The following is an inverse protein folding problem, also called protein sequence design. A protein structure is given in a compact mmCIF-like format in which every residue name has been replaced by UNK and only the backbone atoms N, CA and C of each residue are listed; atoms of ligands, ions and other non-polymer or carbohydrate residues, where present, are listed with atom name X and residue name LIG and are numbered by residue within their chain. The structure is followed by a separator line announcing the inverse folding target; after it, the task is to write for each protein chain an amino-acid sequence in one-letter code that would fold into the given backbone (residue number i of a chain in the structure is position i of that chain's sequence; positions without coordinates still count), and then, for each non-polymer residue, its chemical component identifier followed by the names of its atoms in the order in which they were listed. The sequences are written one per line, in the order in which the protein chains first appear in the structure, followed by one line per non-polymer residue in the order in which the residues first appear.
data_IF_868993074930
#
_entry.id   IF_868993074930
#
_cell.length_a   1.000
_cell.length_b   1.000
_cell.length_c   1.000
_cell.angle_alpha   90.00
_cell.angle_beta   90.00
_cell.angle_gamma   90.00
#
_symmetry.space_group_name_H-M   'P 1'
#
loop_
_entity.id
_entity.type
_entity.pdbx_description
1 polymer ?
#
# COMPACT_ATOMS: atom_id res chain seq x y z
N UNK A 1 -20.89 17.98 17.54
CA UNK A 1 -20.43 18.46 16.69
C UNK A 1 -20.37 18.33 15.00
N UNK A 2 -21.67 18.47 13.92
CA UNK A 2 -21.80 17.50 13.15
C UNK A 2 -20.84 17.62 12.17
N UNK A 3 -20.02 17.00 11.78
CA UNK A 3 -18.84 16.65 10.42
C UNK A 3 -19.65 17.96 9.20
N UNK A 4 -20.75 17.35 9.19
CA UNK A 4 -21.04 18.48 7.75
C UNK A 4 -20.83 20.11 8.04
N UNK A 5 -21.37 20.54 9.23
CA UNK A 5 -20.19 21.41 10.00
C UNK A 5 -19.36 22.29 9.58
N UNK A 6 -19.04 21.42 9.84
CA UNK A 6 -17.39 21.88 9.98
C UNK A 6 -16.61 22.43 8.15
N UNK A 7 -16.80 21.21 7.62
CA UNK A 7 -16.65 21.39 5.87
C UNK A 7 -17.72 22.55 5.62
N UNK A 8 -18.34 22.97 5.82
CA UNK A 8 -19.27 24.43 5.84
C UNK A 8 -18.30 25.48 5.93
N UNK A 9 -17.81 25.33 7.06
CA UNK A 9 -17.49 26.37 7.64
C UNK A 9 -15.81 26.67 7.46
N UNK A 10 -15.54 25.21 6.77
CA UNK A 10 -13.98 25.79 6.27
C UNK A 10 -13.95 26.12 4.70
N UNK A 11 -15.08 25.82 4.07
CA UNK A 11 -15.25 26.74 2.84
C UNK A 11 -15.33 27.72 2.79
N UNK A 12 -15.54 28.69 3.66
CA UNK A 12 -15.88 30.21 3.57
C UNK A 12 -15.45 31.13 4.24
N UNK A 13 -13.70 30.16 4.46
CA UNK A 13 -12.58 31.01 5.38
C UNK A 13 -11.67 31.40 3.40
N UNK A 14 -11.77 30.97 2.51
CA UNK A 14 -10.97 30.76 1.39
C UNK A 14 -11.14 31.92 0.23
N UNK A 15 -11.98 33.03 0.74
CA UNK A 15 -11.98 33.94 0.08
C UNK A 15 -11.76 35.46 0.59
N UNK A 16 -10.75 35.41 0.66
CA UNK A 16 -10.48 36.93 1.73
C UNK A 16 -8.91 37.02 1.77
N UNK A 17 -7.82 36.87 0.98
CA UNK A 17 -6.77 37.12 1.02
C UNK A 17 -6.46 37.47 -0.58
N UNK A 18 -6.78 38.24 -1.55
CA UNK A 18 -6.17 38.72 -2.52
C UNK A 18 -5.64 39.89 -2.67
N UNK A 19 -4.23 40.28 -2.06
CA UNK A 19 -3.27 41.32 -2.41
C UNK A 19 -2.00 40.39 -2.54
N UNK A 20 -1.57 40.39 -3.28
CA UNK A 20 0.01 39.97 -3.54
C UNK A 20 0.23 39.19 -3.75
N UNK A 21 0.10 38.52 -4.89
CA UNK A 21 0.28 37.01 -5.20
C UNK A 21 1.76 37.71 -6.28
N UNK A 22 2.94 37.69 -6.15
CA UNK A 22 3.86 37.24 -7.39
C UNK A 22 3.26 36.11 -8.13
N UNK A 23 2.85 36.47 -9.13
CA UNK A 23 2.53 34.54 -9.85
C UNK A 23 3.75 33.77 -10.29
N UNK A 24 3.78 33.07 -9.57
CA UNK A 24 4.40 32.12 -9.94
C UNK A 24 4.11 31.66 -11.35
N UNK A 25 4.62 32.28 -12.52
CA UNK A 25 4.79 31.50 -13.61
C UNK A 25 5.48 30.11 -13.04
N UNK A 26 4.53 28.80 -13.05
CA UNK A 26 4.67 27.67 -13.25
C UNK A 26 4.98 27.63 -14.79
N UNK A 27 6.17 27.66 -15.66
CA UNK A 27 6.71 27.78 -16.64
C UNK A 27 6.12 26.07 -16.98
N UNK A 28 4.92 26.08 -17.77
CA UNK A 28 4.40 25.38 -18.70
C UNK A 28 5.37 25.41 -19.94
N UNK A 29 6.17 24.77 -19.77
CA UNK A 29 7.67 24.13 -20.73
C UNK A 29 7.05 22.54 -21.67
N UNK A 30 6.25 22.30 -22.13
CA UNK A 30 5.79 21.45 -22.82
C UNK A 30 6.83 20.50 -23.03
N UNK A 31 8.26 21.24 -23.36
CA UNK A 31 9.50 20.51 -23.99
C UNK A 31 10.38 20.27 -23.57
N UNK A 32 10.77 20.26 -21.92
CA UNK A 32 11.23 19.15 -21.89
C UNK A 32 11.44 17.63 -21.46
N UNK A 33 11.60 17.77 -23.26
CA UNK A 33 11.61 15.75 -23.33
C UNK A 33 12.46 15.18 -22.44
N UNK A 34 11.96 14.87 -20.94
CA UNK A 34 12.20 13.88 -20.38
C UNK A 34 12.51 12.68 -21.00
N UNK A 35 13.42 12.62 -22.03
CA UNK A 35 13.87 11.26 -22.37
C UNK A 35 14.18 10.05 -20.69
N UNK A 36 13.04 10.03 -20.14
CA UNK A 36 12.52 8.87 -19.57
C UNK A 36 13.54 7.73 -20.40
N UNK A 37 15.07 7.59 -20.11
CA UNK A 37 15.67 6.65 -20.17
C UNK A 37 15.20 5.76 -19.32
N UNK A 38 14.41 4.75 -19.95
CA UNK A 38 14.27 3.00 -19.48
C UNK A 38 15.17 3.12 -18.48
N UNK A 39 15.23 3.61 -17.43
CA UNK A 39 16.03 2.66 -16.37
C UNK A 39 14.94 1.63 -16.16
N UNK A 40 16.45 0.34 -16.16
CA UNK A 40 16.67 -0.78 -16.31
C UNK A 40 15.77 -0.47 -14.73
N UNK A 41 14.33 -0.33 -14.49
CA UNK A 41 14.24 -0.37 -12.85
C UNK A 41 14.31 -1.92 -12.30
N UNK A 42 15.45 -1.88 -11.80
CA UNK A 42 16.13 -3.09 -10.71
C UNK A 42 14.84 -3.10 -9.74
N UNK A 43 14.29 -4.52 -9.80
CA UNK A 43 13.49 -5.21 -8.71
C UNK A 43 13.47 -4.83 -7.59
N UNK A 44 12.83 -4.19 -6.90
CA UNK A 44 12.25 -3.62 -5.50
C UNK A 44 11.43 -4.49 -4.81
N UNK A 45 11.75 -4.72 -3.52
CA UNK A 45 11.15 -6.02 -2.36
C UNK A 45 11.31 -4.75 -1.13
N UNK A 46 9.87 -4.02 -0.82
CA UNK A 46 9.77 -3.33 0.57
C UNK A 46 8.68 -3.89 0.92
N UNK A 47 8.94 -4.16 2.82
CA UNK A 47 7.95 -4.47 3.65
C UNK A 47 7.93 -3.31 4.56
N UNK A 48 6.78 -3.05 5.84
CA UNK A 48 6.44 -2.20 6.26
C UNK A 48 6.86 -2.75 7.68
N UNK A 49 7.12 -4.53 7.87
CA UNK A 49 8.12 -5.10 9.26
C UNK A 49 8.98 -5.49 8.67
N UNK A 50 9.45 -5.92 9.90
CA UNK A 50 11.00 -6.65 9.79
C UNK A 50 10.41 -8.46 9.65
N UNK A 51 10.58 -8.81 8.43
CA UNK A 51 10.19 -9.92 7.63
C UNK A 51 11.12 -10.33 6.37
N UNK A 52 12.02 -10.54 7.28
CA UNK A 52 13.51 -10.98 6.30
C UNK A 52 12.79 -12.09 5.33
N UNK A 53 12.47 -13.13 5.88
CA UNK A 53 11.92 -14.13 5.41
C UNK A 53 10.57 -14.16 3.97
N UNK A 54 10.00 -13.54 4.38
CA UNK A 54 8.88 -12.85 3.21
C UNK A 54 9.52 -11.89 2.22
N UNK A 55 10.18 -11.16 2.58
CA UNK A 55 11.17 -9.77 1.41
C UNK A 55 11.96 -10.65 0.80
N UNK A 56 13.01 -12.21 1.50
CA UNK A 56 13.63 -13.08 0.38
C UNK A 56 12.45 -13.75 -0.67
N UNK A 57 11.40 -14.00 -0.13
CA UNK A 57 10.94 -15.12 -1.07
C UNK A 57 10.31 -14.28 -2.12
N UNK A 58 9.63 -12.74 -1.63
CA UNK A 58 9.24 -11.95 -2.76
C UNK A 58 10.29 -11.55 -3.80
N UNK A 59 11.73 -11.55 -3.01
CA UNK A 59 12.91 -11.45 -4.21
C UNK A 59 13.12 -12.63 -5.30
N UNK A 60 12.83 -13.19 -4.57
CA UNK A 60 13.20 -14.80 -5.32
C UNK A 60 12.25 -14.74 -6.67
N UNK A 61 11.13 -14.65 -6.63
CA UNK A 61 10.36 -14.73 -7.79
C UNK A 61 10.45 -13.40 -8.59
N UNK A 62 10.90 -12.68 -7.89
CA UNK A 62 11.24 -11.36 -9.16
C UNK A 62 12.59 -11.61 -9.56
N UNK A 63 13.55 -11.83 -9.17
CA UNK A 63 14.79 -12.41 -9.73
C UNK A 63 14.66 -13.45 -11.03
N UNK A 64 13.30 -14.60 -10.26
CA UNK A 64 13.61 -15.67 -11.58
C UNK A 64 12.66 -14.81 -12.51
N UNK A 65 12.49 -13.72 -12.47
CA UNK A 65 11.37 -13.17 -13.82
C UNK A 65 9.86 -13.18 -13.49
N UNK A 66 9.61 -13.37 -12.36
CA UNK A 66 8.28 -13.65 -11.80
C UNK A 66 7.04 -11.96 -11.99
N UNK A 67 5.85 -12.04 -11.70
CA UNK A 67 5.50 -10.62 -11.82
C UNK A 67 5.41 -10.29 -9.94
N UNK A 68 5.14 -8.88 -9.87
CA UNK A 68 4.97 -8.35 -8.73
C UNK A 68 3.96 -9.02 -7.85
N UNK A 69 2.84 -9.02 -8.55
CA UNK A 69 1.81 -9.53 -7.88
C UNK A 69 2.14 -11.39 -7.01
N UNK A 70 2.46 -12.13 -7.87
CA UNK A 70 2.70 -13.07 -7.20
C UNK A 70 4.17 -13.22 -6.39
N UNK A 71 5.09 -12.54 -6.34
CA UNK A 71 6.09 -11.87 -5.59
C UNK A 71 5.26 -11.40 -4.06
N UNK A 72 4.22 -10.68 -4.15
CA UNK A 72 3.99 -9.94 -2.93
C UNK A 72 2.64 -11.27 -2.29
N UNK A 73 1.98 -11.64 -2.85
CA UNK A 73 1.28 -13.20 -2.54
C UNK A 73 2.11 -14.13 -2.00
N UNK A 74 2.95 -14.31 -2.59
CA UNK A 74 4.36 -15.80 -2.11
C UNK A 74 4.92 -15.01 -1.00
N UNK A 75 5.28 -13.92 -0.91
CA UNK A 75 6.21 -13.11 0.08
C UNK A 75 5.09 -13.27 1.19
N UNK A 76 3.84 -13.09 1.31
CA UNK A 76 2.58 -12.44 2.41
C UNK A 76 2.58 -13.88 3.12
N UNK A 77 2.11 -14.94 2.35
CA UNK A 77 2.10 -16.30 2.46
C UNK A 77 3.13 -16.90 3.57
N UNK A 78 4.52 -16.62 3.50
CA UNK A 78 5.76 -16.73 4.92
C UNK A 78 5.03 -16.35 6.25
N UNK A 79 4.72 -15.40 5.85
CA UNK A 79 3.98 -15.03 7.46
C UNK A 79 2.63 -15.50 7.87
N UNK A 80 2.05 -15.46 7.07
CA UNK A 80 0.56 -16.04 7.49
C UNK A 80 0.76 -17.84 7.77
N UNK A 81 1.63 -18.05 7.15
CA UNK A 81 2.06 -19.96 7.25
C UNK A 81 2.66 -19.99 8.94
N UNK A 82 3.38 -18.99 9.96
CA UNK A 82 4.16 -18.52 10.91
C UNK A 82 3.32 -18.64 11.88
N UNK A 83 3.35 -20.03 12.45
CA UNK A 83 2.40 -20.23 13.89
C UNK A 83 2.96 -19.56 15.04
N UNK A 84 4.24 -19.16 15.14
CA UNK A 84 4.59 -18.20 15.98
C UNK A 84 4.56 -16.89 15.87
N UNK A 85 3.92 -16.26 14.59
CA UNK A 85 4.03 -15.08 14.37
C UNK A 85 2.39 -14.79 15.37
N UNK A 86 2.29 -12.91 15.92
CA UNK A 86 1.69 -12.65 16.67
C UNK A 86 0.45 -11.52 15.92
N UNK A 87 0.65 -11.63 14.82
CA UNK A 87 0.03 -10.84 14.25
C UNK A 87 -0.88 -10.72 12.72
N UNK A 88 -0.47 -11.74 12.54
CA UNK A 88 -1.29 -12.40 10.71
C UNK A 88 -1.29 -13.71 10.80
N UNK A 89 -2.44 -14.31 10.07
CA UNK A 89 -2.34 -15.65 9.52
C UNK A 89 -2.67 -16.63 11.20
N UNK A 90 -1.65 -17.91 10.66
CA UNK A 90 -1.96 -19.01 11.47
C UNK A 90 -1.50 -18.35 12.96
N UNK A 91 -0.48 -17.41 13.42
CA UNK A 91 -0.24 -17.14 14.62
C UNK A 91 -0.98 -15.65 14.79
N UNK A 92 -2.34 -15.30 14.24
CA UNK A 92 -2.90 -14.41 14.72
C UNK A 92 -3.50 -13.86 15.74
N UNK A 93 -3.50 -13.35 16.87
CA UNK A 93 -4.09 -12.84 17.86
C UNK A 93 -5.53 -13.12 18.37
N UNK A 94 -6.10 -14.37 19.03
CA UNK A 94 -7.91 -14.05 19.12
C UNK A 94 -8.21 -13.29 19.69
N UNK A 95 -9.56 -12.76 19.10
CA UNK A 95 -10.69 -11.48 19.89
C UNK A 95 -10.90 -12.28 21.45
N UNK A 96 -11.61 -11.46 22.36
CA UNK A 96 -12.13 -11.65 23.31
C UNK A 96 -12.65 -13.28 23.84
N UNK A 97 -13.40 -13.35 22.64
CA UNK A 97 -14.21 -14.87 22.47
C UNK A 97 -13.11 -16.05 22.00
N UNK A 98 -12.13 -15.79 21.67
CA UNK A 98 -11.24 -17.03 21.22
C UNK A 98 -11.03 -17.12 20.18
N UNK A 99 -11.64 -16.35 18.94
CA UNK A 99 -11.62 -16.44 17.74
C UNK A 99 -10.23 -15.65 16.77
N UNK A 100 -9.65 -15.67 15.76
CA UNK A 100 -9.00 -15.46 15.38
C UNK A 100 -9.52 -15.22 13.64
N UNK A 101 -9.78 -13.89 13.65
CA UNK A 101 -10.38 -13.14 12.50
C UNK A 101 -9.59 -12.88 11.07
N UNK A 102 -8.85 -13.07 10.25
CA UNK A 102 -7.81 -12.43 9.35
C UNK A 102 -8.74 -11.20 8.50
N UNK A 103 -7.99 -10.18 7.62
CA UNK A 103 -7.93 -9.69 6.81
C UNK A 103 -7.33 -9.52 5.82
N UNK A 104 -7.77 -10.05 4.47
CA UNK A 104 -6.76 -9.73 3.79
C UNK A 104 -6.68 -8.49 2.62
N UNK A 105 -5.92 -8.36 1.67
CA UNK A 105 -6.03 -7.10 0.49
C UNK A 105 -4.77 -7.24 -0.39
N UNK A 106 -5.15 -7.40 -1.71
CA UNK A 106 -4.09 -7.49 -2.40
C UNK A 106 -4.15 -6.39 -3.94
N UNK A 107 -2.88 -5.83 -4.32
CA UNK A 107 -3.22 -4.82 -5.51
C UNK A 107 -2.43 -5.09 -6.28
N UNK A 108 -2.76 -5.38 -7.54
CA UNK A 108 -2.11 -5.54 -9.08
C UNK A 108 -1.37 -3.63 -9.27
N UNK A 109 -0.52 -4.15 -10.21
CA UNK A 109 0.06 -2.90 -11.15
C UNK A 109 -0.65 -1.97 -11.75
N UNK A 110 -1.97 -2.33 -11.90
CA UNK A 110 -2.77 -1.35 -12.45
C UNK A 110 -3.65 -0.91 -12.01
N UNK A 111 -3.77 -1.18 -10.24
CA UNK A 111 -4.75 -0.71 -9.43
C UNK A 111 -5.34 -1.37 -8.75
N UNK A 112 -6.00 -2.60 -9.33
CA UNK A 112 -7.16 -3.03 -9.12
C UNK A 112 -6.97 -3.94 -7.97
N UNK A 113 -7.70 -3.84 -7.52
CA UNK A 113 -7.47 -4.25 -6.02
C UNK A 113 -9.08 -5.52 -5.21
N UNK A 114 -8.60 -6.20 -4.36
CA UNK A 114 -9.61 -7.17 -3.92
C UNK A 114 -9.00 -7.24 -2.51
N UNK A 115 -10.30 -7.74 -1.70
CA UNK A 115 -10.26 -8.14 -0.15
C UNK A 115 -10.90 -8.76 0.24
N UNK A 116 -11.09 -9.30 1.39
CA UNK A 116 -11.56 -9.96 2.08
C UNK A 116 -11.33 -9.96 3.49
N UNK A 117 -12.50 -10.14 4.51
CA UNK A 117 -12.75 -9.64 5.79
C UNK A 117 -12.90 -10.79 6.57
N UNK A 118 -12.85 -11.04 7.58
CA UNK A 118 -13.36 -11.70 9.05
C UNK A 118 -13.24 -13.10 8.21
N UNK A 119 -12.41 -13.18 7.77
CA UNK A 119 -11.54 -14.80 7.56
C UNK A 119 -11.40 -15.64 8.48
N UNK A 120 -11.80 -17.06 8.92
CA UNK A 120 -11.48 -18.07 9.91
C UNK A 120 -11.08 -19.31 9.25
N UNK A 121 -9.73 -19.84 10.22
CA UNK A 121 -9.48 -21.36 9.41
C UNK A 121 -8.79 -21.53 8.31
N UNK A 122 -8.22 -20.07 7.86
CA UNK A 122 -7.94 -20.00 6.40
C UNK A 122 -6.28 -19.63 6.36
N UNK A 123 -5.42 -19.75 5.52
CA UNK A 123 -3.89 -19.42 5.40
C UNK A 123 -3.77 -18.91 4.08
#
# INVERSE_FOLDING_TARGET
MKRRHFIKKASLTSVGIAVGTSVINASNNPDKNLKTTKRDALPLVIATWDVPNATAKAWDILNAGGNSLDAVEQGCMIEEANEKGQSVGKGGLPDRDGNVTLDACIMNKDGDCGSVVYLQHIT
#
